data_IF_881355685924
#
_entry.id   IF_881355685924
#
_cell.length_a   1.000
_cell.length_b   1.000
_cell.length_c   1.000
_cell.angle_alpha   90.00
_cell.angle_beta   90.00
_cell.angle_gamma   90.00
#
_symmetry.space_group_name_H-M   'P 1'
#
loop_
_entity.id
_entity.type
_entity.pdbx_description
1 polymer ?
#
# COMPACT_ATOMS: atom_id res chain seq x y z
N UNK A 1 -19.99 -5.73 -57.97
CA UNK A 1 -18.94 -5.36 -57.46
C UNK A 1 -18.72 -4.58 -56.07
N UNK A 2 -18.14 -5.42 -55.39
CA UNK A 2 -17.79 -5.71 -53.63
C UNK A 2 -17.28 -4.30 -53.75
N UNK A 3 -17.31 -3.46 -52.86
CA UNK A 3 -16.58 -2.97 -51.69
C UNK A 3 -17.09 -2.34 -50.66
N UNK A 4 -17.50 -3.10 -49.58
CA UNK A 4 -17.86 -2.55 -47.96
C UNK A 4 -16.55 -3.53 -47.04
N UNK A 5 -15.48 -3.35 -47.39
CA UNK A 5 -14.75 -3.92 -46.38
C UNK A 5 -15.02 -3.19 -44.86
N UNK A 6 -15.81 -3.45 -44.09
CA UNK A 6 -15.59 -4.46 -43.02
C UNK A 6 -14.08 -3.47 -42.10
N UNK A 7 -15.05 -2.22 -41.54
CA UNK A 7 -14.47 -1.68 -40.31
C UNK A 7 -14.39 -2.05 -39.36
N UNK A 8 -14.90 -3.68 -38.67
CA UNK A 8 -14.99 -4.21 -37.63
C UNK A 8 -14.28 -5.44 -37.71
N UNK A 9 -13.23 -5.72 -38.62
CA UNK A 9 -12.33 -6.59 -38.68
C UNK A 9 -10.63 -6.05 -38.57
N UNK A 10 -10.53 -4.63 -38.45
CA UNK A 10 -9.48 -4.29 -38.19
C UNK A 10 -9.44 -3.91 -36.88
N UNK A 11 -10.25 -3.49 -36.29
CA UNK A 11 -10.22 -3.34 -34.57
C UNK A 11 -10.29 -4.75 -33.49
N UNK A 12 -10.46 -6.07 -34.17
CA UNK A 12 -10.33 -7.53 -33.71
C UNK A 12 -9.34 -8.00 -34.19
N UNK A 13 -8.08 -7.81 -35.15
CA UNK A 13 -7.03 -8.51 -35.01
C UNK A 13 -6.19 -7.53 -34.61
N UNK A 14 -6.55 -6.31 -34.17
CA UNK A 14 -5.57 -5.48 -33.57
C UNK A 14 -5.57 -5.97 -31.34
N UNK A 15 -6.78 -5.75 -31.14
CA UNK A 15 -6.92 -6.60 -29.81
C UNK A 15 -6.36 -8.29 -29.78
N UNK A 16 -6.95 -9.09 -31.04
CA UNK A 16 -5.97 -10.63 -30.82
C UNK A 16 -4.52 -10.10 -31.02
N UNK A 17 -4.06 -9.58 -31.46
CA UNK A 17 -2.23 -8.93 -31.16
C UNK A 17 -1.85 -8.46 -30.16
N UNK A 18 -2.82 -7.37 -29.65
CA UNK A 18 -2.61 -7.04 -28.20
C UNK A 18 -2.70 -8.35 -27.13
N UNK A 19 -3.83 -9.17 -27.37
CA UNK A 19 -3.80 -10.22 -26.62
C UNK A 19 -2.89 -11.32 -26.36
N UNK A 20 -2.40 -11.63 -27.77
CA UNK A 20 -1.45 -12.75 -28.05
C UNK A 20 -0.14 -12.09 -27.62
N UNK A 21 0.39 -10.68 -27.05
CA UNK A 21 1.37 -10.18 -26.41
C UNK A 21 1.33 -10.19 -24.93
N UNK A 22 0.03 -10.74 -24.71
CA UNK A 22 -0.48 -11.08 -22.88
C UNK A 22 -0.27 -12.35 -23.13
N UNK A 23 -0.03 -13.47 -24.17
CA UNK A 23 0.09 -14.93 -23.63
C UNK A 23 1.32 -15.42 -22.18
N UNK A 24 2.44 -14.33 -22.36
CA UNK A 24 2.88 -14.50 -21.21
C UNK A 24 2.64 -13.00 -20.64
N UNK A 25 2.17 -13.42 -19.47
CA UNK A 25 2.19 -11.81 -18.25
C UNK A 25 3.67 -11.34 -18.05
N UNK A 26 4.37 -10.68 -18.50
CA UNK A 26 5.51 -10.48 -18.29
C UNK A 26 5.58 -10.39 -16.85
N UNK A 27 6.74 -10.30 -16.46
CA UNK A 27 6.92 -9.73 -14.93
C UNK A 27 7.35 -7.89 -15.30
N UNK A 28 8.25 -7.84 -16.80
CA UNK A 28 8.14 -6.40 -17.04
C UNK A 28 7.06 -5.71 -16.63
N UNK A 29 5.52 -6.73 -16.91
CA UNK A 29 4.20 -5.33 -17.10
C UNK A 29 4.11 -5.44 -15.54
N UNK A 30 4.02 -6.39 -14.52
CA UNK A 30 3.75 -6.37 -13.73
C UNK A 30 4.76 -5.35 -12.57
N UNK A 31 6.08 -5.39 -12.92
CA UNK A 31 6.95 -4.06 -12.47
C UNK A 31 6.54 -2.75 -12.77
N UNK A 32 6.10 -2.32 -13.75
CA UNK A 32 5.13 -1.55 -14.05
C UNK A 32 3.90 -0.95 -13.65
N UNK A 33 3.20 -1.69 -12.86
CA UNK A 33 2.17 -1.99 -12.34
C UNK A 33 2.60 -1.84 -10.66
N UNK A 34 3.69 -3.14 -10.10
CA UNK A 34 3.88 -2.69 -9.04
C UNK A 34 5.80 -2.70 -9.17
N UNK A 35 5.75 -1.03 -8.52
CA UNK A 35 7.38 -1.33 -9.10
C UNK A 35 8.31 -1.97 -8.24
N UNK A 36 7.72 -2.64 -6.99
CA UNK A 36 8.53 -2.97 -5.97
C UNK A 36 8.88 -4.41 -6.16
N UNK A 37 8.39 -5.06 -7.22
CA UNK A 37 8.28 -6.34 -8.17
C UNK A 37 9.53 -6.49 -8.39
N UNK A 38 10.92 -5.61 -8.95
CA UNK A 38 11.63 -5.57 -9.35
C UNK A 38 12.82 -6.34 -8.67
N UNK A 39 12.66 -6.16 -7.23
CA UNK A 39 13.29 -6.89 -6.27
C UNK A 39 13.29 -8.34 -6.35
N UNK A 40 12.48 -9.04 -6.68
CA UNK A 40 12.10 -10.18 -7.14
C UNK A 40 12.29 -11.08 -8.35
N UNK A 41 12.22 -10.15 -9.35
CA UNK A 41 12.74 -10.57 -10.67
C UNK A 41 13.92 -11.58 -10.48
N UNK A 42 13.86 -12.49 -11.63
CA UNK A 42 15.00 -13.52 -11.86
C UNK A 42 15.57 -13.14 -12.55
N UNK A 43 15.38 -12.54 -13.66
CA UNK A 43 16.01 -11.47 -14.59
C UNK A 43 17.48 -11.19 -14.07
N UNK A 44 17.33 -10.64 -13.00
CA UNK A 44 18.05 -9.76 -12.18
C UNK A 44 18.59 -10.39 -10.58
N UNK A 45 19.66 -11.77 -11.03
CA UNK A 45 19.77 -12.31 -9.55
C UNK A 45 20.11 -11.45 -8.43
N UNK A 46 21.03 -11.08 -8.77
CA UNK A 46 22.59 -10.27 -7.78
C UNK A 46 21.52 -8.67 -6.89
N UNK A 47 20.67 -8.44 -7.69
CA UNK A 47 19.36 -7.45 -7.01
C UNK A 47 18.25 -8.25 -5.96
N UNK A 48 17.89 -9.40 -6.71
CA UNK A 48 17.15 -10.47 -5.26
C UNK A 48 18.17 -10.93 -4.18
N UNK A 49 19.38 -11.10 -4.73
CA UNK A 49 20.05 -11.81 -3.90
C UNK A 49 20.09 -10.87 -2.92
N UNK A 50 20.74 -9.24 -3.31
CA UNK A 50 20.89 -8.52 -2.64
C UNK A 50 19.73 -7.64 -1.58
N UNK A 51 18.10 -7.81 -1.95
CA UNK A 51 17.15 -7.57 -1.23
C UNK A 51 16.99 -8.53 -0.42
N UNK A 52 17.08 -10.09 -0.61
CA UNK A 52 16.89 -11.39 0.40
C UNK A 52 17.93 -11.21 1.41
N UNK A 53 19.36 -10.84 1.52
CA UNK A 53 20.22 -10.95 2.52
C UNK A 53 20.73 -9.88 3.52
N UNK A 54 20.44 -8.79 2.47
CA UNK A 54 20.52 -7.44 3.27
C UNK A 54 19.40 -6.96 4.57
N UNK A 55 19.99 -6.47 5.64
CA UNK A 55 18.78 -6.00 6.93
C UNK A 55 18.35 -4.72 6.02
N UNK A 56 19.45 -3.93 5.54
CA UNK A 56 18.51 -2.53 4.97
C UNK A 56 17.78 -2.19 4.27
N UNK A 57 17.13 -3.34 3.66
CA UNK A 57 15.69 -3.53 3.04
C UNK A 57 14.90 -3.60 3.36
N UNK A 58 14.97 -3.79 4.96
CA UNK A 58 13.76 -4.00 6.13
C UNK A 58 12.28 -3.54 5.88
N UNK A 59 12.53 -1.98 5.45
CA UNK A 59 11.29 -1.18 4.86
C UNK A 59 10.78 -1.83 3.53
N UNK A 60 11.56 -2.01 2.60
CA UNK A 60 11.01 -2.06 1.21
C UNK A 60 10.74 -3.13 0.92
N UNK A 61 11.06 -4.36 1.95
CA UNK A 61 10.09 -5.70 2.64
C UNK A 61 9.21 -5.28 3.03
N UNK A 62 8.73 -4.89 4.07
CA UNK A 62 7.32 -4.93 4.70
C UNK A 62 6.80 -4.19 3.53
N UNK A 63 6.88 -2.98 3.13
CA UNK A 63 6.18 -2.49 1.99
C UNK A 63 6.08 -2.98 0.48
N UNK A 64 7.06 -4.49 0.13
CA UNK A 64 6.62 -5.01 -0.85
C UNK A 64 5.63 -6.09 -0.28
N UNK A 65 5.85 -6.54 0.94
CA UNK A 65 4.71 -7.79 1.43
C UNK A 65 3.71 -6.50 1.55
N UNK A 66 3.08 -5.73 1.83
CA UNK A 66 1.84 -5.19 2.04
C UNK A 66 1.21 -5.11 1.00
N UNK A 67 2.07 -4.60 -0.30
CA UNK A 67 1.72 -4.64 -1.36
C UNK A 67 0.90 -6.07 -2.01
N UNK A 68 1.70 -6.88 -1.86
CA UNK A 68 1.62 -8.11 -2.35
C UNK A 68 0.16 -8.86 -1.52
N UNK A 69 0.03 -8.23 0.05
CA UNK A 69 -0.90 -8.48 0.58
C UNK A 69 -2.40 -8.27 0.43
N UNK A 70 -2.37 -6.77 -0.03
CA UNK A 70 -3.25 -6.03 -0.68
C UNK A 70 -3.65 -6.53 -1.89
N UNK A 71 -3.15 -6.66 -2.74
CA UNK A 71 -3.31 -7.32 -3.75
C UNK A 71 -3.85 -8.54 -3.96
N UNK A 72 -3.55 -9.46 -3.01
CA UNK A 72 -3.96 -11.00 -2.50
C UNK A 72 -5.35 -10.80 -1.84
N UNK A 73 -5.69 -9.79 -1.48
CA UNK A 73 -7.06 -9.41 -0.83
C UNK A 73 -8.05 -8.58 -1.79
N UNK A 74 -7.34 -8.00 -2.91
CA UNK A 74 -8.03 -7.56 -4.24
C UNK A 74 -8.89 -8.72 -4.51
N UNK A 75 -7.69 -9.84 -5.33
CA UNK A 75 -8.09 -10.46 -5.93
C UNK A 75 -8.77 -12.02 -5.48
N UNK A 76 -8.81 -12.41 -4.76
CA UNK A 76 -9.70 -13.09 -3.29
C UNK A 76 -10.94 -13.14 -4.01
N UNK A 77 -11.15 -11.30 -3.32
CA UNK A 77 -12.69 -10.73 -3.71
C UNK A 77 -13.08 -11.05 -5.28
N UNK A 78 -13.86 -12.28 -5.37
CA UNK A 78 -14.45 -12.45 -6.76
C UNK A 78 -15.09 -11.81 -7.52
N UNK A 79 -14.99 -10.53 -7.39
CA UNK A 79 -15.70 -8.88 -8.23
C UNK A 79 -15.79 -8.85 -9.96
N UNK A 80 -16.09 -8.48 -10.15
CA UNK A 80 -16.28 -7.85 -11.83
C UNK A 80 -15.08 -6.67 -11.38
N UNK A 81 -14.40 -6.29 -12.08
CA UNK A 81 -13.46 -5.04 -12.02
C UNK A 81 -14.26 -3.81 -11.84
N UNK A 82 -14.92 -3.31 -11.86
CA UNK A 82 -16.25 -2.26 -11.59
C UNK A 82 -16.19 -1.89 -10.30
N UNK A 83 -16.96 -3.60 -9.65
CA UNK A 83 -17.08 -3.59 -8.19
C UNK A 83 -15.71 -3.73 -7.09
N UNK A 84 -14.53 -4.30 -8.16
CA UNK A 84 -13.26 -4.42 -7.34
C UNK A 84 -12.76 -2.86 -6.83
N UNK A 85 -12.66 -2.13 -7.75
CA UNK A 85 -12.46 -0.30 -8.02
C UNK A 85 -13.20 0.25 -6.64
N UNK A 86 -14.82 -0.23 -6.51
CA UNK A 86 -15.05 0.24 -5.75
C UNK A 86 -15.11 -0.01 -4.48
N UNK A 87 -15.02 -1.26 -4.16
CA UNK A 87 -14.89 -1.71 -2.44
C UNK A 87 -13.28 -1.28 -2.44
N UNK A 88 -12.10 -1.37 -3.22
CA UNK A 88 -11.05 -0.41 -2.85
C UNK A 88 -11.07 1.03 -2.45
N UNK A 89 -11.66 1.47 -3.01
CA UNK A 89 -12.16 3.26 -2.93
C UNK A 89 -12.62 3.01 -1.73
N UNK A 90 -13.40 2.63 -1.12
CA UNK A 90 -14.32 2.67 0.07
C UNK A 90 -13.37 1.97 1.18
N UNK A 91 -12.11 0.66 0.95
CA UNK A 91 -11.31 0.53 1.82
C UNK A 91 -10.29 1.72 2.16
N UNK A 92 -10.26 2.43 0.93
CA UNK A 92 -9.28 3.24 1.27
C UNK A 92 -9.49 4.10 2.37
N UNK A 93 -11.29 4.67 2.22
CA UNK A 93 -11.85 5.69 2.93
C UNK A 93 -11.68 5.49 4.25
N UNK A 94 -12.06 4.19 4.56
CA UNK A 94 -12.40 3.49 5.70
C UNK A 94 -11.24 3.40 6.84
N UNK A 95 -9.96 2.82 6.35
CA UNK A 95 -9.04 3.02 6.69
C UNK A 95 -8.21 4.45 7.02
N UNK A 96 -8.51 5.03 6.25
CA UNK A 96 -8.38 6.40 6.49
C UNK A 96 -8.89 7.38 8.05
N UNK A 97 -9.99 6.60 8.15
CA UNK A 97 -11.56 7.36 9.02
C UNK A 97 -10.71 5.99 10.16
N UNK A 98 -10.36 5.05 10.07
CA UNK A 98 -9.83 4.67 11.23
C UNK A 98 -8.71 4.66 11.78
N UNK A 99 -7.63 5.14 10.89
CA UNK A 99 -6.17 5.48 11.26
C UNK A 99 -6.91 6.54 12.47
N UNK A 100 -7.80 7.81 11.75
CA UNK A 100 -7.70 9.16 12.72
C UNK A 100 -8.81 8.62 14.02
N UNK A 101 -9.56 7.88 13.93
CA UNK A 101 -10.01 7.44 15.07
C UNK A 101 -8.87 6.78 16.39
N UNK A 102 -8.24 6.07 15.91
CA UNK A 102 -7.43 5.70 16.53
C UNK A 102 -6.23 6.11 16.87
N UNK A 103 -6.07 7.04 16.11
CA UNK A 103 -4.90 8.33 16.42
C UNK A 103 -5.01 9.46 17.77
N UNK A 104 -6.75 9.51 17.75
CA UNK A 104 -7.50 10.36 18.55
C UNK A 104 -7.51 9.19 19.92
N UNK A 105 -7.97 8.11 19.77
CA UNK A 105 -7.57 6.99 21.18
C UNK A 105 -6.40 7.11 21.77
N UNK A 106 -5.15 6.92 20.94
CA UNK A 106 -3.56 7.03 21.93
C UNK A 106 -3.61 8.54 22.28
N UNK A 107 -4.26 9.46 21.75
CA UNK A 107 -4.08 11.23 22.27
C UNK A 107 -4.90 10.46 23.54
N UNK A 108 -6.41 10.52 23.96
CA UNK A 108 -7.31 10.62 24.95
C UNK A 108 -6.54 9.38 25.75
N UNK A 109 -5.30 8.55 25.96
CA UNK A 109 -4.36 7.11 26.39
C UNK A 109 -3.40 8.06 27.10
N UNK A 110 -2.72 8.78 26.23
CA UNK A 110 -1.70 9.56 27.00
C UNK A 110 -2.14 11.22 27.79
N UNK A 111 -3.44 11.51 27.88
CA UNK A 111 -3.94 12.26 28.23
C UNK A 111 -3.68 12.12 29.73
N UNK A 112 -4.11 11.28 30.41
CA UNK A 112 -4.06 11.26 32.18
C UNK A 112 -2.70 11.05 32.30
N UNK A 113 -1.92 10.42 31.36
CA UNK A 113 -0.03 10.20 31.91
C UNK A 113 0.49 12.16 32.01
N UNK A 114 -0.20 12.93 30.90
CA UNK A 114 0.39 13.97 30.61
C UNK A 114 -0.24 15.06 32.02
N UNK A 115 -1.26 14.84 32.43
CA UNK A 115 -1.57 15.34 33.80
C UNK A 115 -1.30 15.05 34.63
N UNK A 116 -0.76 13.12 34.94
CA UNK A 116 -0.23 12.89 35.99
C UNK A 116 1.35 13.89 36.43
N UNK A 117 2.02 14.17 35.00
CA UNK A 117 3.19 14.33 35.06
C UNK A 117 3.42 15.64 35.26
N UNK A 118 2.50 16.27 34.46
CA UNK A 118 2.39 18.07 34.54
C UNK A 118 2.28 18.28 36.50
N UNK A 119 1.03 17.49 36.98
CA UNK A 119 0.65 17.76 38.37
C UNK A 119 1.92 17.50 39.57
N UNK A 120 3.08 16.30 39.42
CA UNK A 120 3.96 15.95 39.70
C UNK A 120 5.07 17.24 39.64
N UNK A 121 5.37 17.68 38.26
CA UNK A 121 6.28 18.87 37.96
C UNK A 121 5.35 20.36 38.58
N UNK A 122 4.35 20.44 38.63
CA UNK A 122 3.90 21.71 39.75
C UNK A 122 4.27 21.49 40.95
N UNK A 123 4.00 20.32 41.78
CA UNK A 123 4.23 19.97 42.82
C UNK A 123 5.79 20.34 43.39
N UNK A 124 7.06 19.87 42.42
CA UNK A 124 8.19 20.51 42.61
C UNK A 124 8.43 21.70 42.94
N UNK A 125 7.30 22.47 41.77
CA UNK A 125 7.96 23.92 41.68
C UNK A 125 7.39 24.36 42.49
N UNK A 126 5.98 24.47 43.11
CA UNK A 126 5.60 25.21 44.35
C UNK A 126 6.13 24.81 45.75
N UNK A 127 6.46 23.20 45.85
CA UNK A 127 7.42 23.17 46.66
C UNK A 127 8.78 23.64 47.23
N UNK A 128 9.45 24.06 45.84
CA UNK A 128 11.16 24.23 45.85
C UNK A 128 10.62 26.00 46.27
N UNK A 129 9.05 26.97 45.79
CA UNK A 129 9.13 28.45 46.08
C UNK A 129 8.56 28.53 47.59
N UNK A 130 7.76 27.40 47.78
CA UNK A 130 7.69 27.76 49.48
C UNK A 130 8.63 27.78 50.71
N UNK A 131 9.85 27.48 50.29
CA UNK A 131 11.03 27.35 50.93
C UNK A 131 11.43 28.41 51.20
N UNK A 132 11.25 29.47 49.95
CA UNK A 132 12.01 30.59 50.07
C UNK A 132 11.63 32.10 50.53
N UNK A 133 10.92 31.66 51.81
CA UNK A 133 9.80 32.81 52.07
C UNK A 133 9.96 32.04 53.86
#
# INVERSE_FOLDING_TARGET
MSLVQDKSSESENNRDFEINQLEDLSFDVLETIIPELRYLNSNRPHEKHNFLKTSVSKKDKEELLLTLDLWEEILKEDAETDEMIDSTSQKITDTGLNYIKNLNLLVQKSKDLEVAYKSVSLFFENTQKKKGT
#
